data_IF_943017125485
#
_entry.id   IF_943017125485
#
_cell.length_a   1.000
_cell.length_b   1.000
_cell.length_c   1.000
_cell.angle_alpha   90.00
_cell.angle_beta   90.00
_cell.angle_gamma   90.00
#
_symmetry.space_group_name_H-M   'P 1'
#
loop_
_entity.id
_entity.type
_entity.pdbx_description
1 polymer ?
#
# COMPACT_ATOMS: atom_id res chain seq x y z
N UNK A 1 2.84 18.94 32.67
CA UNK A 1 4.35 19.22 33.35
C UNK A 1 5.33 19.72 32.53
N UNK A 2 6.32 20.40 33.20
CA UNK A 2 7.28 20.80 32.43
C UNK A 2 8.88 20.50 32.88
N UNK A 3 8.85 19.06 32.99
CA UNK A 3 10.00 18.72 32.62
C UNK A 3 10.98 19.16 31.13
N UNK A 4 12.07 20.06 31.69
CA UNK A 4 12.42 20.34 30.35
C UNK A 4 13.24 18.85 29.91
N UNK A 5 13.43 18.39 28.40
CA UNK A 5 13.99 17.54 27.86
C UNK A 5 15.18 16.26 28.39
N UNK A 6 15.49 15.19 28.11
CA UNK A 6 16.28 14.37 28.50
C UNK A 6 15.82 13.54 29.33
N UNK A 7 15.26 12.58 29.21
CA UNK A 7 14.21 11.61 29.87
C UNK A 7 14.56 10.75 28.77
N UNK A 8 15.09 9.60 29.74
CA UNK A 8 15.50 8.19 28.84
C UNK A 8 14.14 6.90 28.74
N UNK A 9 12.95 7.51 29.52
CA UNK A 9 11.90 6.62 29.49
C UNK A 9 11.42 6.35 30.89
N UNK A 10 12.54 6.58 31.78
CA UNK A 10 12.36 5.31 33.03
C UNK A 10 12.15 6.46 33.83
N UNK A 11 11.67 7.43 33.66
CA UNK A 11 11.11 8.74 34.76
C UNK A 11 9.55 8.20 35.07
N UNK A 12 9.01 8.62 36.53
CA UNK A 12 7.75 8.26 36.86
C UNK A 12 6.88 8.99 35.76
N UNK A 13 6.67 9.63 35.14
CA UNK A 13 5.94 9.97 33.99
C UNK A 13 5.72 9.21 32.93
N UNK A 14 7.17 8.99 32.36
CA UNK A 14 7.13 7.71 31.48
C UNK A 14 6.17 6.49 31.50
N UNK A 15 6.37 6.09 33.04
CA UNK A 15 6.28 4.81 33.29
C UNK A 15 4.91 4.88 33.62
N UNK A 16 4.19 5.99 34.33
CA UNK A 16 2.51 5.91 34.78
C UNK A 16 1.52 5.77 32.74
N UNK A 17 2.18 5.94 32.27
CA UNK A 17 1.70 6.13 30.71
C UNK A 17 1.63 5.00 29.68
N UNK A 18 3.30 4.25 30.39
CA UNK A 18 2.87 2.43 30.70
C UNK A 18 2.39 2.43 30.86
N UNK A 19 2.73 1.74 32.29
CA UNK A 19 1.30 0.92 33.14
C UNK A 19 -0.35 1.04 32.36
N UNK A 20 -0.56 2.82 32.51
CA UNK A 20 -1.54 2.61 31.54
C UNK A 20 -1.94 1.74 30.10
N UNK A 21 -1.24 2.05 29.43
CA UNK A 21 -1.12 0.91 28.21
C UNK A 21 -0.96 -0.07 28.29
N UNK A 22 -0.52 -1.01 29.48
CA UNK A 22 -0.63 -2.47 29.43
C UNK A 22 -2.30 -2.36 30.11
N UNK A 23 -2.54 -1.84 31.31
CA UNK A 23 -3.87 -1.69 31.44
C UNK A 23 -4.64 -1.65 30.45
N UNK A 24 -5.03 -1.56 29.23
CA UNK A 24 -5.52 -1.25 28.30
C UNK A 24 -6.27 0.36 27.87
N UNK A 25 -5.49 0.89 28.60
CA UNK A 25 -5.80 2.58 28.57
C UNK A 25 -4.77 3.17 27.06
N UNK A 26 -5.49 3.38 25.88
CA UNK A 26 -4.38 3.99 24.46
C UNK A 26 -4.44 5.39 25.16
N UNK A 27 -3.00 5.70 25.42
CA UNK A 27 -2.89 7.33 25.47
C UNK A 27 -1.81 7.88 24.43
N UNK A 28 -1.82 9.10 23.81
CA UNK A 28 -1.55 9.88 23.09
C UNK A 28 -1.07 10.99 24.12
N UNK A 29 0.36 11.30 23.87
CA UNK A 29 0.94 12.34 24.63
C UNK A 29 1.57 13.30 23.68
N UNK A 30 2.10 14.40 24.40
CA UNK A 30 2.74 15.56 23.43
C UNK A 30 4.08 15.53 23.36
N UNK A 31 4.57 15.76 22.30
CA UNK A 31 6.53 15.41 22.30
C UNK A 31 6.85 16.62 22.65
N UNK A 32 6.34 17.57 23.07
CA UNK A 32 6.68 19.01 23.74
C UNK A 32 6.81 20.07 22.36
N UNK A 33 7.16 21.47 22.92
CA UNK A 33 7.48 22.78 22.36
C UNK A 33 8.48 23.15 22.13
N UNK A 34 9.79 22.47 22.31
CA UNK A 34 10.91 22.95 22.78
C UNK A 34 12.16 22.75 21.42
N UNK A 35 11.34 22.36 20.25
CA UNK A 35 12.04 21.94 19.16
C UNK A 35 12.79 23.15 18.36
N UNK A 36 14.20 22.96 17.44
CA UNK A 36 14.12 21.85 17.29
C UNK A 36 15.38 21.01 17.69
N UNK A 37 16.14 22.12 18.47
CA UNK A 37 17.36 22.00 19.56
C UNK A 37 17.11 21.29 20.95
N UNK A 38 15.83 20.93 21.52
CA UNK A 38 15.72 20.01 22.31
C UNK A 38 16.47 18.86 22.93
N UNK A 39 17.28 18.90 24.09
CA UNK A 39 17.83 17.72 24.91
C UNK A 39 16.82 16.83 24.75
N UNK A 40 16.77 15.76 23.62
CA UNK A 40 15.18 14.77 23.89
C UNK A 40 14.14 15.30 24.02
N UNK A 41 13.62 13.96 24.61
CA UNK A 41 12.15 14.20 25.17
C UNK A 41 11.94 14.65 26.28
N UNK A 42 10.53 15.34 27.11
CA UNK A 42 10.65 14.96 28.81
C UNK A 42 9.71 13.68 28.76
N UNK A 43 9.59 13.48 30.29
CA UNK A 43 9.16 12.06 30.62
C UNK A 43 8.26 11.70 30.29
N UNK A 44 7.13 12.73 29.57
CA UNK A 44 5.63 12.39 28.92
C UNK A 44 5.76 12.14 27.45
N UNK A 45 7.16 12.60 26.62
CA UNK A 45 7.42 12.09 25.57
C UNK A 45 8.17 11.18 25.35
N UNK A 46 8.76 10.92 26.82
CA UNK A 46 9.57 9.20 25.89
C UNK A 46 9.25 8.06 26.76
N UNK A 47 7.87 8.03 27.28
CA UNK A 47 7.31 6.64 27.73
C UNK A 47 7.45 5.42 26.28
N UNK A 48 7.63 4.22 26.81
CA UNK A 48 7.88 3.07 25.52
C UNK A 48 6.60 2.68 25.08
N UNK A 49 5.31 2.84 26.16
CA UNK A 49 4.53 2.41 24.78
C UNK A 49 3.73 3.34 24.39
N UNK A 50 3.35 4.65 25.22
CA UNK A 50 2.34 5.80 24.58
C UNK A 50 2.33 6.13 23.27
N UNK A 51 1.79 6.89 22.64
CA UNK A 51 1.79 7.27 21.36
C UNK A 51 2.26 8.31 21.77
N UNK A 52 3.41 9.05 21.37
CA UNK A 52 4.06 10.34 21.54
C UNK A 52 4.11 11.37 20.12
N UNK A 53 3.24 12.68 20.08
CA UNK A 53 2.60 13.22 19.11
C UNK A 53 3.53 14.58 18.81
N UNK A 54 4.47 14.46 17.28
CA UNK A 54 4.98 15.76 17.26
C UNK A 54 3.78 16.95 16.54
N UNK A 55 3.87 17.69 16.00
CA UNK A 55 3.30 19.13 15.69
C UNK A 55 3.53 19.53 14.17
N UNK A 56 2.57 19.18 12.88
CA UNK A 56 2.89 20.06 11.87
C UNK A 56 2.58 21.56 11.63
N UNK A 57 2.80 21.90 10.43
CA UNK A 57 2.32 23.13 10.24
C UNK A 57 1.71 23.03 8.99
N UNK A 58 0.34 22.96 8.50
CA UNK A 58 -0.37 22.74 7.60
C UNK A 58 -0.47 24.24 6.55
N UNK A 59 0.69 24.94 6.70
CA UNK A 59 0.37 26.45 6.20
C UNK A 59 -0.74 26.86 6.03
N UNK A 60 -2.12 26.28 6.77
CA UNK A 60 -3.27 26.70 6.47
C UNK A 60 -3.80 26.62 4.75
N UNK A 61 -3.00 25.77 4.43
CA UNK A 61 -3.89 25.24 2.93
C UNK A 61 -4.48 23.56 2.68
N UNK A 62 -4.72 23.91 1.75
CA UNK A 62 -5.81 22.57 1.79
C UNK A 62 -4.78 21.56 1.24
N UNK A 63 -3.77 21.86 0.11
CA UNK A 63 -2.42 20.73 -0.64
C UNK A 63 -1.81 20.61 0.52
N UNK A 64 -1.63 19.46 0.57
CA UNK A 64 -0.42 18.99 1.97
C UNK A 64 1.12 18.79 1.51
N UNK A 65 1.41 19.32 0.30
CA UNK A 65 2.39 18.81 -0.24
C UNK A 65 3.91 20.49 0.15
N UNK A 66 3.09 21.17 1.32
CA UNK A 66 4.04 22.25 1.68
C UNK A 66 3.49 21.99 3.41
N UNK A 67 3.26 21.12 3.79
CA UNK A 67 2.92 20.59 5.34
C UNK A 67 4.32 20.41 5.63
N UNK A 68 4.61 21.25 7.01
CA UNK A 68 5.88 21.50 7.54
C UNK A 68 5.88 20.98 8.67
N UNK A 69 7.06 19.68 9.41
CA UNK A 69 6.92 20.10 10.97
C UNK A 69 7.32 21.56 11.68
N UNK A 70 6.48 21.61 12.30
CA UNK A 70 6.49 22.98 13.45
C UNK A 70 7.80 22.92 13.78
N UNK A 71 8.55 24.32 13.87
CA UNK A 71 9.84 25.15 14.55
C UNK A 71 10.11 24.42 15.30
N UNK A 72 8.46 24.82 16.77
CA UNK A 72 8.71 24.44 17.98
C UNK A 72 8.36 22.84 18.13
N UNK A 73 8.22 21.95 17.68
CA UNK A 73 7.79 20.66 17.83
C UNK A 73 9.20 19.82 18.48
N UNK A 74 8.97 19.40 19.32
CA UNK A 74 10.13 18.42 19.92
C UNK A 74 10.86 17.23 19.28
N UNK A 75 12.01 17.32 18.84
CA UNK A 75 12.38 16.04 17.65
C UNK A 75 12.92 14.99 19.19
N UNK A 76 13.15 13.94 18.01
CA UNK A 76 13.71 13.10 18.58
C UNK A 76 15.07 12.75 18.54
N UNK A 77 15.69 11.30 19.29
CA UNK A 77 14.86 10.28 19.36
C UNK A 77 15.09 10.93 21.28
N UNK A 78 14.28 10.10 22.27
CA UNK A 78 14.56 9.98 22.93
C UNK A 78 16.11 9.57 23.88
N UNK A 79 16.69 9.70 24.92
CA UNK A 79 18.02 9.38 25.93
C UNK A 79 17.24 7.73 25.40
N UNK A 80 18.96 7.10 25.47
CA UNK A 80 18.95 5.42 25.39
C UNK A 80 19.00 5.23 26.78
N UNK A 81 17.75 4.38 27.13
CA UNK A 81 18.05 3.60 28.94
C UNK A 81 18.68 2.63 28.97
N UNK A 82 19.76 2.01 28.24
CA UNK A 82 20.55 1.16 27.86
C UNK A 82 20.04 -0.45 27.78
N UNK A 83 18.93 -0.77 28.13
CA UNK A 83 18.05 -2.09 28.11
C UNK A 83 18.43 -3.04 26.51
N UNK A 84 19.09 -2.20 25.18
CA UNK A 84 19.42 -2.77 24.43
C UNK A 84 18.46 -3.38 23.40
N UNK A 85 16.75 -2.26 23.47
CA UNK A 85 16.19 -2.30 22.71
C UNK A 85 16.00 -0.48 22.05
N UNK A 86 16.57 -0.80 20.79
CA UNK A 86 16.79 1.03 20.06
C UNK A 86 15.41 1.22 19.64
N UNK A 87 13.95 0.33 19.46
CA UNK A 87 12.76 1.07 19.07
C UNK A 87 11.79 1.58 19.70
N UNK A 88 12.05 1.42 21.35
CA UNK A 88 11.23 2.45 22.03
C UNK A 88 11.97 3.85 22.49
N UNK A 89 13.40 3.94 21.61
CA UNK A 89 13.77 5.57 22.00
C UNK A 89 13.14 6.24 20.45
N UNK A 90 12.83 5.87 19.61
CA UNK A 90 12.03 6.41 18.61
C UNK A 90 10.96 6.85 18.57
N UNK A 91 10.99 8.20 19.08
CA UNK A 91 9.37 9.21 19.05
C UNK A 91 9.95 10.45 18.52
N UNK A 92 9.26 11.10 18.43
CA UNK A 92 7.91 10.96 18.32
C UNK A 92 7.55 9.89 17.54
N UNK A 93 6.14 9.15 17.27
CA UNK A 93 5.70 8.04 16.66
C UNK A 93 5.59 8.44 15.63
N UNK A 94 4.36 9.74 15.93
CA UNK A 94 3.86 10.24 14.57
C UNK A 94 3.39 11.88 15.03
N UNK A 95 2.72 12.66 13.96
CA UNK A 95 2.68 13.87 13.67
C UNK A 95 1.45 14.32 13.34
N UNK A 96 0.52 15.05 13.73
CA UNK A 96 -0.28 15.87 13.35
C UNK A 96 -0.66 17.24 13.07
N UNK A 97 -1.55 17.96 12.86
CA UNK A 97 -1.22 19.23 12.75
C UNK A 97 -1.16 19.92 13.85
N UNK A 98 -0.58 21.04 14.46
CA UNK A 98 -0.27 21.44 15.82
C UNK A 98 -0.35 22.85 15.39
N UNK A 99 -0.41 23.54 14.37
CA UNK A 99 0.20 25.32 14.08
C UNK A 99 -1.44 25.63 13.84
N UNK A 100 -1.87 26.84 14.40
CA UNK A 100 -3.21 28.09 14.45
C UNK A 100 -4.03 27.26 13.80
N UNK A 101 -4.40 25.81 15.07
CA UNK A 101 -5.70 25.26 15.53
C UNK A 101 -6.85 26.20 15.67
N UNK A 102 -8.05 26.03 15.55
CA UNK A 102 -9.02 26.69 15.88
C UNK A 102 -9.83 25.52 17.24
N UNK A 103 -9.85 26.09 18.17
CA UNK A 103 -10.37 24.92 19.10
C UNK A 103 -11.82 25.50 20.33
N UNK A 104 -12.28 25.07 20.26
CA UNK A 104 -13.76 25.37 21.26
C UNK A 104 -12.88 26.55 22.74
N UNK A 105 -13.62 27.46 23.37
CA UNK A 105 -13.28 28.33 24.21
C UNK A 105 -13.78 27.19 25.67
N UNK A 106 -12.83 27.47 26.34
CA UNK A 106 -13.20 26.98 27.52
C UNK A 106 -12.94 28.11 28.52
N UNK A 107 -14.13 27.58 29.76
CA UNK A 107 -14.86 28.97 30.26
C UNK A 107 -13.40 29.46 31.19
N UNK A 108 -12.35 28.57 31.43
CA UNK A 108 -11.12 28.99 32.01
C UNK A 108 -10.11 30.70 31.21
N UNK A 109 -9.99 29.95 30.25
CA UNK A 109 -9.49 30.57 29.17
C UNK A 109 -10.05 32.34 29.03
N UNK A 110 -11.57 32.51 29.01
CA UNK A 110 -12.22 33.80 28.74
C UNK A 110 -11.27 34.99 29.89
N UNK A 111 -10.76 34.44 30.88
CA UNK A 111 -10.14 35.68 31.32
C UNK A 111 -11.19 35.86 32.88
N UNK A 112 -13.01 35.90 32.46
CA UNK A 112 -12.93 36.41 33.52
C UNK A 112 -14.70 35.10 34.13
N UNK A 113 -14.38 34.23 33.09
CA UNK A 113 -14.89 33.25 33.81
C UNK A 113 -14.61 32.05 34.76
N UNK A 114 -15.38 31.41 35.96
CA UNK A 114 -15.54 30.67 36.53
C UNK A 114 -16.43 29.60 36.52
N UNK A 115 -15.88 28.55 36.37
CA UNK A 115 -17.29 27.10 36.22
C UNK A 115 -18.26 27.03 37.37
N UNK A 116 -18.11 27.46 38.41
CA UNK A 116 -18.35 27.76 39.60
C UNK A 116 -19.72 29.04 39.52
N UNK A 117 -19.79 29.58 38.82
CA UNK A 117 -20.75 30.69 38.45
C UNK A 117 -20.90 31.09 37.46
N UNK A 118 -20.36 30.59 36.12
CA UNK A 118 -20.48 30.91 34.80
C UNK A 118 -20.69 29.42 33.93
N UNK A 119 -21.45 29.37 32.80
CA UNK A 119 -21.60 27.63 32.35
C UNK A 119 -20.65 28.51 31.18
N UNK A 120 -20.13 27.25 30.55
CA UNK A 120 -19.28 27.63 28.85
C UNK A 120 -20.71 27.17 27.79
N UNK A 121 -21.80 26.62 28.00
CA UNK A 121 -22.31 26.42 27.13
C UNK A 121 -22.65 27.28 26.11
N UNK A 122 -22.65 28.38 26.45
CA UNK A 122 -22.51 29.85 25.48
C UNK A 122 -21.37 30.46 24.80
N UNK A 123 -20.23 29.36 24.99
CA UNK A 123 -18.63 29.46 24.36
C UNK A 123 -18.86 29.80 23.05
N UNK A 124 -17.73 30.00 22.60
CA UNK A 124 -17.60 30.57 21.02
C UNK A 124 -16.08 29.35 20.92
N UNK A 125 -15.78 29.48 19.37
CA UNK A 125 -14.40 28.97 19.22
C UNK A 125 -13.44 30.57 19.56
N UNK A 126 -12.19 29.44 20.35
CA UNK A 126 -11.40 31.01 20.65
C UNK A 126 -10.34 31.40 19.27
N UNK A 127 -9.90 32.67 19.16
CA UNK A 127 -8.25 32.44 17.98
C UNK A 127 -7.79 31.25 18.60
N UNK A 128 -6.73 31.44 16.90
CA UNK A 128 -5.30 30.38 16.67
C UNK A 128 -4.53 30.12 17.90
N UNK A 129 -4.53 28.41 18.01
CA UNK A 129 -3.85 28.09 19.04
C UNK A 129 -2.67 27.24 18.40
N UNK A 130 -1.16 26.98 18.91
CA UNK A 130 -0.01 26.11 17.89
C UNK A 130 0.73 25.62 19.15
N UNK A 131 1.06 24.12 19.01
CA UNK A 131 1.80 23.58 19.85
C UNK A 131 0.99 22.31 19.68
N UNK A 132 2.19 21.08 19.87
CA UNK A 132 2.28 19.75 19.73
C UNK A 132 0.69 19.36 20.94
N UNK A 133 0.72 20.16 21.83
CA UNK A 133 -0.91 20.41 22.63
C UNK A 133 -1.74 20.43 21.79
N UNK A 134 -1.79 21.16 20.60
CA UNK A 134 -2.66 21.07 20.10
C UNK A 134 -3.22 19.61 18.64
N UNK A 135 -1.55 19.58 18.13
CA UNK A 135 -1.88 18.01 17.78
C UNK A 135 -2.52 16.55 18.42
N UNK A 136 -1.81 17.31 19.87
CA UNK A 136 -2.21 15.10 20.55
C UNK A 136 -3.64 15.30 20.67
N UNK A 137 -4.74 15.63 21.03
CA UNK A 137 -5.82 15.67 20.99
C UNK A 137 -6.86 15.15 19.36
N UNK A 138 -6.08 15.57 18.33
CA UNK A 138 -6.51 15.22 17.08
C UNK A 138 -6.27 13.62 17.05
N UNK A 139 -4.94 13.52 17.46
CA UNK A 139 -4.69 12.06 17.17
C UNK A 139 -5.27 11.27 18.20
N UNK A 140 -5.83 11.53 19.41
CA UNK A 140 -6.59 10.64 20.34
C UNK A 140 -8.17 10.64 19.85
N UNK A 141 -8.64 11.42 18.79
CA UNK A 141 -9.80 11.60 18.01
C UNK A 141 -9.61 10.31 17.10
N UNK A 142 -8.44 10.36 16.15
CA UNK A 142 -8.22 9.62 15.77
C UNK A 142 -7.94 8.28 15.87
N UNK A 143 -7.67 7.75 17.52
CA UNK A 143 -7.50 6.24 17.72
C UNK A 143 -9.10 5.98 18.60
N UNK A 144 -9.48 6.81 18.79
CA UNK A 144 -10.78 6.83 18.98
C UNK A 144 -11.48 5.88 18.14
N UNK A 145 -11.60 6.54 16.86
CA UNK A 145 -12.00 5.95 15.58
C UNK A 145 -12.03 4.70 15.41
N UNK A 146 -10.72 4.29 15.48
CA UNK A 146 -9.66 3.10 15.06
C UNK A 146 -10.63 2.41 16.16
N UNK A 147 -10.25 2.66 17.60
CA UNK A 147 -10.99 1.59 18.52
C UNK A 147 -12.44 1.50 18.12
N UNK A 148 -13.27 2.41 17.79
CA UNK A 148 -14.58 2.08 17.63
C UNK A 148 -15.11 0.99 16.04
N UNK A 149 -14.04 1.13 15.08
CA UNK A 149 -13.95 0.17 14.57
C UNK A 149 -13.61 -1.06 14.33
N UNK A 150 -12.08 -1.03 15.59
CA UNK A 150 -12.06 -2.69 16.08
C UNK A 150 -11.82 -2.76 17.60
N UNK A 151 -13.16 -2.78 18.12
CA UNK A 151 -12.77 -2.95 20.21
C UNK A 151 -11.72 -4.02 20.40
N UNK A 152 -11.36 -4.88 19.52
CA UNK A 152 -11.03 -6.16 20.28
C UNK A 152 -9.18 -5.87 19.86
N UNK A 153 -8.74 -4.43 20.00
CA UNK A 153 -7.16 -4.29 19.22
C UNK A 153 -6.91 -3.76 20.79
N UNK A 154 -5.47 -4.53 20.83
CA UNK A 154 -4.97 -4.19 21.78
C UNK A 154 -4.10 -2.63 21.74
N UNK A 155 -3.42 -1.84 22.57
CA UNK A 155 -3.31 -0.89 22.76
C UNK A 155 -2.05 -0.81 22.17
N UNK A 156 -1.17 -2.04 21.72
CA UNK A 156 -0.05 -1.85 20.70
C UNK A 156 -0.23 -2.03 19.36
N UNK A 157 -1.73 -3.14 18.77
CA UNK A 157 -1.92 -3.06 17.59
C UNK A 157 -2.45 -1.72 17.38
N UNK A 158 -2.94 -1.24 17.98
CA UNK A 158 -3.64 0.26 17.18
C UNK A 158 -2.33 1.09 16.97
N UNK A 159 -1.34 1.44 18.15
CA UNK A 159 -0.34 2.00 18.28
C UNK A 159 0.40 1.27 16.84
N UNK A 160 0.47 0.13 16.59
CA UNK A 160 1.14 0.08 15.27
C UNK A 160 0.46 0.39 13.32
N UNK A 161 -1.21 -0.07 14.27
CA UNK A 161 -1.73 0.52 12.86
C UNK A 161 -1.62 2.03 12.48
N UNK A 162 -1.94 3.02 13.47
CA UNK A 162 -1.10 4.34 13.30
C UNK A 162 0.03 4.25 12.62
N UNK A 163 0.99 3.80 13.28
CA UNK A 163 2.20 3.61 12.38
C UNK A 163 2.41 3.52 10.71
N UNK A 164 1.70 2.17 10.64
CA UNK A 164 1.97 1.41 9.41
C UNK A 164 1.15 2.30 8.32
N UNK A 165 -0.07 3.39 9.13
CA UNK A 165 -0.51 3.62 7.88
C UNK A 165 -0.69 5.22 8.22
N UNK A 166 0.42 6.01 8.66
CA UNK A 166 1.24 7.01 8.48
C UNK A 166 1.33 7.68 7.13
N UNK A 167 0.83 8.51 6.93
CA UNK A 167 1.66 9.10 5.72
C UNK A 167 3.27 9.77 5.40
N UNK A 168 4.03 9.30 5.04
CA UNK A 168 5.15 9.10 5.43
C UNK A 168 6.13 10.81 4.95
N UNK A 169 6.79 11.46 6.20
CA UNK A 169 7.32 12.77 5.91
C UNK A 169 8.79 12.56 6.12
N UNK A 170 9.58 13.31 5.16
CA UNK A 170 10.92 13.19 5.33
C UNK A 170 11.80 11.81 4.78
N UNK A 171 13.23 11.79 4.89
CA UNK A 171 14.37 10.74 4.96
C UNK A 171 14.30 10.25 6.56
N UNK A 172 14.10 8.51 6.41
CA UNK A 172 14.73 8.10 7.77
C UNK A 172 15.81 8.85 8.72
N UNK A 173 16.07 8.92 9.93
CA UNK A 173 16.87 9.54 10.66
C UNK A 173 17.83 8.64 10.92
N UNK A 174 17.46 7.54 11.35
CA UNK A 174 18.02 6.20 12.02
C UNK A 174 17.77 4.59 11.14
N UNK A 175 18.22 4.64 9.79
CA UNK A 175 17.47 3.55 9.18
C UNK A 175 18.40 2.29 9.16
N UNK A 176 19.40 2.44 9.83
CA UNK A 176 19.79 0.91 10.63
C UNK A 176 18.90 0.54 11.82
N UNK A 177 18.10 1.23 12.71
CA UNK A 177 17.33 0.82 13.45
C UNK A 177 15.52 0.61 13.10
N UNK A 178 15.20 1.42 11.90
CA UNK A 178 13.83 1.37 11.46
C UNK A 178 14.06 2.01 9.77
N UNK A 179 13.70 1.64 9.54
CA UNK A 179 13.56 1.92 7.39
C UNK A 179 12.89 3.33 7.59
N UNK A 180 11.90 4.15 8.58
CA UNK A 180 10.89 4.75 7.80
C UNK A 180 10.90 5.83 8.84
N UNK A 181 11.22 5.67 10.40
CA UNK A 181 11.37 6.34 11.46
C UNK A 181 12.51 7.75 10.99
N UNK A 182 11.75 8.86 11.07
CA UNK A 182 12.44 9.93 11.21
C UNK A 182 12.42 11.04 12.38
N UNK A 183 13.31 11.78 13.34
CA UNK A 183 13.13 12.25 14.08
C UNK A 183 12.52 13.61 14.12
N UNK A 184 11.64 14.13 13.26
CA UNK A 184 10.94 14.83 13.00
C UNK A 184 9.48 14.59 12.94
N UNK A 185 8.86 13.54 11.89
CA UNK A 185 7.62 13.75 11.86
C UNK A 185 7.41 12.00 12.52
N UNK A 186 8.40 11.42 13.27
CA UNK A 186 7.97 9.54 13.26
C UNK A 186 8.01 8.88 12.15
N UNK A 187 6.91 8.25 12.46
CA UNK A 187 6.85 7.25 11.26
C UNK A 187 5.75 8.00 10.31
N UNK A 188 5.22 9.13 10.23
CA UNK A 188 4.53 9.94 9.46
C UNK A 188 3.39 10.93 10.14
N UNK A 189 2.62 11.68 9.45
CA UNK A 189 1.68 12.16 9.42
C UNK A 189 0.87 11.29 9.83
N UNK A 190 -0.16 11.34 10.82
CA UNK A 190 -1.25 10.64 10.92
C UNK A 190 -2.78 10.44 9.90
N UNK A 191 -2.86 9.74 9.47
CA UNK A 191 -3.87 9.07 8.52
C UNK A 191 -5.16 8.38 9.15
N UNK A 192 -6.25 9.25 9.44
CA UNK A 192 -7.75 8.80 10.00
C UNK A 192 -8.04 7.79 9.14
N UNK A 193 -8.12 8.14 7.92
CA UNK A 193 -8.95 7.05 6.76
C UNK A 193 -8.21 6.10 6.80
N UNK A 194 -7.05 5.78 6.70
CA UNK A 194 -6.59 4.86 6.40
C UNK A 194 -5.89 3.34 7.44
N UNK A 195 -6.11 4.60 8.85
CA UNK A 195 -5.79 4.01 9.84
C UNK A 195 -7.15 2.84 10.47
N UNK A 196 -8.71 3.85 10.39
CA UNK A 196 -9.91 2.90 10.09
C UNK A 196 -10.17 2.32 9.39
N UNK A 197 -9.71 2.15 7.84
CA UNK A 197 -9.95 1.48 7.12
C UNK A 197 -9.44 -0.27 7.27
N UNK A 198 -7.74 0.07 7.88
CA UNK A 198 -7.12 -1.09 8.44
C UNK A 198 -8.07 -2.04 9.14
N UNK A 199 -8.45 -1.01 10.84
CA UNK A 199 -8.77 -1.85 11.31
C UNK A 199 -10.26 -2.51 11.40
N UNK A 200 -11.33 -1.68 10.49
CA UNK A 200 -12.31 -2.12 10.03
C UNK A 200 -12.05 -4.17 9.04
N UNK A 201 -10.63 -3.46 8.42
CA UNK A 201 -10.76 -4.55 7.59
C UNK A 201 -10.02 -5.89 8.75
N UNK A 202 -9.52 -5.79 9.71
CA UNK A 202 -8.78 -6.92 10.52
C UNK A 202 -10.04 -7.01 11.49
N UNK A 203 -11.04 -6.38 11.38
CA UNK A 203 -12.22 -7.11 12.29
C UNK A 203 -13.28 -8.05 11.29
N UNK A 204 -13.55 -7.44 10.37
CA UNK A 204 -14.25 -8.07 9.17
C UNK A 204 -13.55 -9.48 8.71
N UNK A 205 -12.21 -9.66 8.81
CA UNK A 205 -11.81 -10.83 8.50
C UNK A 205 -11.42 -12.01 9.53
N UNK A 206 -11.66 -11.28 11.10
CA UNK A 206 -11.40 -11.96 12.40
C UNK A 206 -9.88 -12.45 12.34
N UNK A 207 -9.08 -11.42 12.00
CA UNK A 207 -7.54 -11.40 12.47
C UNK A 207 -6.81 -10.80 13.10
N UNK A 208 -7.83 -10.14 14.12
CA UNK A 208 -7.23 -9.00 15.12
C UNK A 208 -5.98 -9.92 15.80
N UNK A 209 -6.78 -10.38 16.39
CA UNK A 209 -6.14 -11.36 17.50
C UNK A 209 -4.43 -12.19 17.26
N UNK A 210 -4.56 -12.24 15.90
CA UNK A 210 -3.49 -12.86 14.91
C UNK A 210 -2.30 -11.96 14.97
N UNK A 211 -2.65 -10.79 15.34
CA UNK A 211 -1.60 -9.64 14.34
C UNK A 211 -0.41 -9.43 16.19
N UNK A 212 0.65 -9.40 15.38
CA UNK A 212 1.80 -9.54 16.72
C UNK A 212 2.20 -7.84 16.16
N UNK A 213 2.48 -6.83 16.97
CA UNK A 213 3.20 -5.64 16.70
C UNK A 213 4.38 -5.95 16.30
N UNK A 214 5.29 -6.95 16.47
CA UNK A 214 6.17 -7.11 16.18
C UNK A 214 7.21 -7.73 14.93
N UNK A 215 5.70 -8.10 14.19
CA UNK A 215 6.13 -8.57 12.86
C UNK A 215 5.61 -6.86 11.93
N UNK A 216 6.43 -7.02 10.97
CA UNK A 216 6.79 -5.55 10.19
C UNK A 216 6.61 -5.85 8.96
N UNK A 217 5.52 -5.59 8.04
CA UNK A 217 5.08 -5.70 6.62
C UNK A 217 4.81 -3.87 5.70
N UNK A 218 5.88 -4.12 4.79
CA UNK A 218 5.32 -2.78 4.43
C UNK A 218 4.91 -2.82 2.90
N UNK A 219 4.82 -2.16 2.02
CA UNK A 219 4.56 -1.97 0.64
C UNK A 219 5.66 -0.78 0.10
N UNK A 220 6.49 -1.07 -1.07
CA UNK A 220 7.38 -0.47 -1.19
C UNK A 220 7.11 0.47 -2.59
N UNK A 221 6.07 -0.60 -2.96
CA UNK A 221 5.87 -0.20 -4.23
C UNK A 221 4.88 -0.84 -5.04
N UNK A 222 3.45 -0.10 -5.88
CA UNK A 222 2.79 -0.81 -6.42
C UNK A 222 2.61 -0.20 -7.92
N UNK A 223 2.56 -1.51 -8.33
CA UNK A 223 2.45 -0.76 -10.13
C UNK A 223 1.05 -1.77 -10.75
N UNK A 224 0.21 -1.13 -11.18
CA UNK A 224 -1.19 -1.83 -12.05
C UNK A 224 -1.30 -1.43 -13.85
N UNK A 225 -0.47 -1.95 -13.87
CA UNK A 225 -0.20 -2.61 -15.81
C UNK A 225 -0.45 -3.54 -15.90
N UNK A 226 -0.63 -3.73 -17.40
CA UNK A 226 -0.85 -5.65 -17.92
C UNK A 226 -0.50 -6.45 -16.83
N UNK A 227 0.96 -6.51 -16.30
CA UNK A 227 1.14 -7.01 -14.95
C UNK A 227 0.96 -6.12 -13.62
N UNK A 228 0.31 -6.62 -12.58
CA UNK A 228 0.47 -6.38 -11.56
C UNK A 228 1.53 -6.62 -10.38
N UNK A 229 2.56 -5.83 -10.29
CA UNK A 229 3.67 -5.74 -9.48
C UNK A 229 3.40 -4.86 -8.03
N UNK A 230 3.45 -5.96 -7.12
CA UNK A 230 3.96 -4.86 -5.20
C UNK A 230 5.42 -5.59 -5.48
N UNK A 231 6.00 -4.99 -4.62
CA UNK A 231 7.36 -4.70 -3.85
C UNK A 231 7.05 -4.36 -2.60
N UNK A 232 7.37 -5.01 -1.51
CA UNK A 232 7.67 -4.88 -0.14
C UNK A 232 8.49 -5.80 0.34
N UNK A 233 9.05 -5.20 1.88
CA UNK A 233 9.52 -5.79 2.71
C UNK A 233 8.84 -6.02 4.18
N UNK A 234 9.54 -6.82 5.00
CA UNK A 234 8.79 -7.71 6.21
C UNK A 234 10.35 -7.58 6.93
N UNK A 235 9.80 -7.50 8.07
CA UNK A 235 11.18 -8.01 9.38
C UNK A 235 10.11 -8.63 10.38
N UNK A 236 11.12 -8.75 11.88
CA UNK A 236 10.33 -9.08 13.33
C UNK A 236 11.39 -8.17 13.85
N UNK A 237 10.60 -7.45 14.83
CA UNK A 237 11.39 -6.45 16.22
C UNK A 237 12.51 -7.82 17.03
N UNK A 238 11.56 -8.76 17.16
CA UNK A 238 12.31 -9.85 18.01
C UNK A 238 12.83 -11.22 17.90
N UNK A 239 12.19 -11.72 16.73
CA UNK A 239 12.08 -13.23 16.35
C UNK A 239 12.55 -13.08 14.85
N UNK A 240 11.91 -14.17 13.89
CA UNK A 240 12.26 -13.93 12.47
C UNK A 240 11.01 -14.25 11.50
N UNK A 241 10.41 -13.65 10.52
CA UNK A 241 9.53 -14.08 9.33
C UNK A 241 9.47 -15.33 9.06
N UNK A 242 8.88 -16.10 9.08
CA UNK A 242 8.98 -17.50 8.63
C UNK A 242 8.32 -17.28 7.22
N UNK A 243 6.99 -16.59 6.62
CA UNK A 243 7.04 -16.71 5.45
C UNK A 243 6.43 -15.00 5.05
N UNK A 244 6.23 -14.79 3.62
CA UNK A 244 5.22 -13.80 3.46
C UNK A 244 4.26 -14.74 2.18
N UNK A 245 3.52 -14.28 2.83
CA UNK A 245 2.09 -14.76 1.93
C UNK A 245 0.97 -14.01 1.47
N UNK A 246 0.39 -13.81 0.15
CA UNK A 246 -0.76 -13.13 -0.09
C UNK A 246 -1.98 -13.88 -0.42
N UNK A 247 -3.15 -13.16 -0.91
CA UNK A 247 -4.03 -14.12 -1.67
C UNK A 247 -5.17 -12.83 -1.86
N UNK A 248 -5.97 -13.32 -2.65
CA UNK A 248 -6.65 -12.59 -4.13
C UNK A 248 -7.99 -12.31 -3.58
N UNK A 249 -8.83 -11.54 -3.26
CA UNK A 249 -10.51 -11.92 -2.36
C UNK A 249 -10.67 -12.66 -1.54
N UNK A 250 -9.65 -12.80 -0.59
CA UNK A 250 -10.37 -13.83 -0.01
C UNK A 250 -9.87 -15.15 0.37
N UNK A 251 -9.03 -15.45 -0.62
CA UNK A 251 -9.10 -16.72 -1.17
C UNK A 251 -7.98 -17.61 -0.73
N UNK A 252 -7.59 -18.81 -1.29
CA UNK A 252 -6.22 -19.35 -0.90
C UNK A 252 -4.70 -18.51 -1.04
N UNK A 253 -4.20 -18.84 0.44
CA UNK A 253 -2.81 -18.06 0.82
C UNK A 253 -1.96 -18.52 -0.34
N UNK A 254 -1.22 -17.84 -0.70
CA UNK A 254 -0.18 -18.30 -1.94
C UNK A 254 1.12 -17.68 -0.84
N UNK A 255 2.50 -18.21 -1.26
CA UNK A 255 3.60 -17.70 -1.08
C UNK A 255 4.15 -16.40 -1.96
N UNK A 256 4.97 -15.60 -1.41
CA UNK A 256 4.87 -14.92 -2.59
C UNK A 256 7.07 -14.66 -2.51
N UNK A 257 7.37 -14.28 -3.72
CA UNK A 257 8.80 -14.57 -4.23
C UNK A 257 9.65 -13.65 -3.17
N UNK A 258 11.49 -14.21 -3.31
CA UNK A 258 12.07 -13.70 -2.62
C UNK A 258 13.14 -13.54 -3.48
N UNK A 259 14.27 -12.43 -2.94
CA UNK A 259 15.65 -12.69 -4.35
C UNK A 259 16.36 -13.69 -3.54
N UNK A 260 17.00 -14.50 -4.26
CA UNK A 260 17.34 -15.57 -3.25
C UNK A 260 18.96 -15.49 -2.90
N UNK A 261 19.21 -13.68 -2.63
CA UNK A 261 20.38 -13.70 -1.81
C UNK A 261 20.46 -13.93 -0.44
N UNK A 262 19.05 -13.85 0.31
CA UNK A 262 19.20 -14.01 1.57
C UNK A 262 19.28 -15.35 1.95
N UNK A 263 20.45 -15.39 2.99
CA UNK A 263 21.01 -16.66 3.97
C UNK A 263 20.84 -16.38 5.41
N UNK A 264 20.80 -15.22 5.85
CA UNK A 264 20.06 -15.16 6.85
C UNK A 264 19.20 -14.28 7.57
N UNK A 265 18.07 -14.19 7.91
CA UNK A 265 17.78 -12.50 8.80
C UNK A 265 17.44 -12.92 10.14
N UNK A 266 18.31 -11.59 10.23
CA UNK A 266 18.01 -11.93 11.65
C UNK A 266 16.98 -10.83 12.65
N UNK A 267 16.72 -10.41 13.39
CA UNK A 267 15.85 -9.48 14.33
C UNK A 267 16.45 -8.17 13.48
N UNK A 268 15.31 -6.93 13.33
CA UNK A 268 15.39 -6.08 13.05
C UNK A 268 15.98 -5.64 11.32
N UNK A 269 16.43 -6.67 10.94
CA UNK A 269 16.84 -6.77 9.62
C UNK A 269 15.73 -7.14 8.31
N UNK A 270 15.25 -6.08 7.32
CA UNK A 270 14.64 -5.97 6.48
C UNK A 270 14.71 -6.89 5.13
N UNK A 271 13.89 -7.62 4.68
CA UNK A 271 14.07 -8.20 3.73
C UNK A 271 12.79 -7.95 2.61
N UNK A 272 13.55 -7.63 1.65
CA UNK A 272 12.43 -7.51 0.04
C UNK A 272 11.63 -8.92 -0.35
N UNK A 273 10.49 -8.81 -0.52
CA UNK A 273 9.55 -9.99 -1.36
C UNK A 273 8.53 -9.41 -2.30
N UNK A 274 8.65 -10.31 -2.94
CA UNK A 274 7.53 -9.28 -4.45
C UNK A 274 6.21 -10.12 -5.05
N UNK A 275 5.62 -9.94 -5.46
CA UNK A 275 4.10 -10.56 -5.69
C UNK A 275 3.91 -9.91 -7.74
N UNK A 276 3.62 -10.64 -8.26
CA UNK A 276 4.00 -10.42 -9.90
C UNK A 276 2.24 -10.97 -10.28
N UNK A 277 1.23 -10.81 -10.73
CA UNK A 277 0.24 -11.43 -11.16
C UNK A 277 0.07 -11.15 -12.75
N UNK A 278 -0.96 -11.75 -13.72
CA UNK A 278 -1.21 -11.32 -14.54
C UNK A 278 -2.60 -11.26 -14.95
N UNK A 279 -3.06 -9.43 -14.85
CA UNK A 279 -4.13 -8.78 -14.74
C UNK A 279 -5.49 -9.15 -15.73
N UNK A 280 -4.84 -9.63 -17.05
CA UNK A 280 -6.00 -10.86 -17.72
C UNK A 280 -6.52 -12.34 -17.56
N UNK A 281 -5.77 -12.10 -16.08
CA UNK A 281 -6.85 -13.53 -15.50
C UNK A 281 -7.68 -13.53 -14.93
N UNK A 282 -8.03 -12.26 -14.67
CA UNK A 282 -9.32 -12.00 -13.11
C UNK A 282 -10.31 -11.57 -13.79
N UNK A 283 -10.94 -11.59 -13.30
CA UNK A 283 -12.92 -10.96 -14.15
C UNK A 283 -12.55 -9.57 -13.88
N UNK A 284 -13.80 -9.10 -15.04
CA UNK A 284 -13.94 -7.86 -14.81
C UNK A 284 -14.33 -7.14 -13.66
N UNK A 285 -13.31 -6.05 -12.88
CA UNK A 285 -14.03 -5.08 -11.34
C UNK A 285 -12.82 -5.04 -11.17
N UNK A 286 -13.20 -4.17 -9.37
CA UNK A 286 -12.39 -4.43 -9.04
C UNK A 286 -11.91 -5.34 -7.95
N UNK A 287 -10.55 -6.16 -8.16
CA UNK A 287 -9.99 -7.19 -7.24
C UNK A 287 -9.17 -6.78 -5.78
N UNK A 288 -9.45 -7.28 -4.90
CA UNK A 288 -8.38 -6.95 -3.71
C UNK A 288 -7.06 -7.56 -3.71
N UNK A 289 -5.99 -7.70 -3.30
CA UNK A 289 -4.77 -8.16 -3.17
C UNK A 289 -4.28 -7.70 -1.13
N UNK A 290 -4.49 -8.99 -0.76
CA UNK A 290 -3.69 -8.92 1.05
C UNK A 290 -2.45 -9.82 0.78
N UNK A 291 -1.40 -8.86 1.77
CA UNK A 291 0.37 -9.25 1.32
C UNK A 291 -0.10 -9.43 3.33
N UNK A 292 0.56 -10.61 3.33
CA UNK A 292 1.19 -10.46 5.27
C UNK A 292 2.09 -11.49 5.11
N UNK A 293 2.64 -10.83 6.45
CA UNK A 293 4.14 -11.79 6.64
C UNK A 293 3.75 -12.38 8.07
N UNK A 294 4.19 -13.74 8.10
CA UNK A 294 3.47 -14.59 9.05
C UNK A 294 4.83 -14.97 9.80
N UNK A 295 4.59 -15.27 10.83
CA UNK A 295 5.73 -15.86 11.96
C UNK A 295 5.05 -16.89 12.80
N UNK A 296 4.98 -18.56 13.37
CA UNK A 296 4.65 -19.41 13.53
C UNK A 296 3.10 -19.10 13.54
N UNK A 297 2.67 -19.29 14.63
CA UNK A 297 0.69 -18.72 14.50
C UNK A 297 0.34 -17.46 14.59
N UNK A 298 0.84 -16.52 14.37
CA UNK A 298 0.82 -14.93 14.25
C UNK A 298 1.35 -14.23 12.94
N UNK A 299 0.65 -12.76 12.56
CA UNK A 299 0.82 -12.29 11.60
C UNK A 299 1.35 -10.89 11.98
N UNK A 300 1.80 -10.53 10.82
CA UNK A 300 1.92 -8.86 10.72
C UNK A 300 0.69 -8.19 10.13
N UNK A 301 0.89 -6.64 11.02
CA UNK A 301 -0.74 -6.24 9.92
C UNK A 301 -0.60 -6.40 8.50
N UNK A 302 -1.80 -6.38 7.96
CA UNK A 302 -2.09 -6.85 6.54
C UNK A 302 -1.40 -5.33 5.47
N UNK A 303 -0.84 -5.53 4.60
CA UNK A 303 -0.68 -4.20 3.24
C UNK A 303 -1.94 -4.69 2.25
N UNK A 304 -3.06 -3.90 2.33
CA UNK A 304 -4.36 -4.22 1.26
C UNK A 304 -4.04 -3.28 0.38
N UNK A 305 -4.30 -4.06 -1.01
CA UNK A 305 -4.08 -3.03 -2.21
C UNK A 305 -5.26 -3.52 -3.19
N UNK A 306 -5.61 -2.47 -3.93
CA UNK A 306 -7.36 -3.10 -5.34
C UNK A 306 -6.35 -2.67 -6.46
N UNK A 307 -6.57 -3.45 -7.40
CA UNK A 307 -6.21 -2.83 -8.64
C UNK A 307 -7.48 -3.55 -9.46
N UNK A 308 -8.15 -2.58 -10.71
CA UNK A 308 -9.09 -2.87 -11.67
C UNK A 308 -8.46 -3.69 -12.97
N UNK A 309 -9.75 -4.71 -13.15
CA UNK A 309 -9.39 -5.45 -14.23
C UNK A 309 -10.44 -5.45 -15.50
N UNK A 310 -10.06 -5.06 -16.31
CA UNK A 310 -11.07 -5.13 -17.51
C UNK A 310 -12.12 -6.44 -17.83
N UNK A 311 -11.34 -7.50 -17.28
CA UNK A 311 -12.06 -8.83 -17.48
C UNK A 311 -11.08 -9.15 -18.69
N UNK A 312 -10.75 -9.12 -19.72
CA UNK A 312 -10.12 -9.47 -20.87
C UNK A 312 -9.58 -10.93 -20.93
N UNK A 313 -9.88 -11.80 -21.10
CA UNK A 313 -9.64 -12.69 -21.11
C UNK A 313 -9.20 -12.35 -22.52
N UNK A 314 -7.34 -13.05 -22.81
CA UNK A 314 -6.95 -13.22 -24.02
C UNK A 314 -7.62 -14.40 -24.67
N UNK A 315 -8.88 -14.08 -25.51
CA UNK A 315 -9.22 -14.65 -26.57
C UNK A 315 -7.84 -15.08 -27.23
N UNK A 316 -7.29 -16.48 -26.63
CA UNK A 316 -6.67 -16.81 -27.37
C UNK A 316 -6.87 -16.75 -29.11
N UNK A 317 -6.25 -15.57 -30.07
CA UNK A 317 -5.90 -14.70 -30.43
C UNK A 317 -5.49 -16.14 -31.78
N UNK A 318 -6.61 -16.65 -32.16
CA UNK A 318 -7.34 -17.39 -33.23
C UNK A 318 -6.17 -17.88 -34.58
N UNK A 319 -5.23 -18.71 -33.29
CA UNK A 319 -4.76 -19.89 -33.95
C UNK A 319 -5.31 -20.49 -35.40
N UNK A 320 -6.62 -20.87 -35.11
CA UNK A 320 -7.45 -21.41 -35.73
C UNK A 320 -7.68 -20.08 -37.17
N UNK A 321 -7.80 -19.08 -36.83
CA UNK A 321 -8.18 -18.17 -38.54
C UNK A 321 -6.84 -17.80 -39.03
N UNK A 322 -6.03 -18.12 -38.39
CA UNK A 322 -4.38 -17.63 -38.69
C UNK A 322 -3.93 -18.86 -40.05
N UNK A 323 -4.71 -20.24 -39.12
CA UNK A 323 -4.85 -21.39 -39.63
C UNK A 323 -5.57 -21.39 -41.00
N UNK A 324 -7.11 -20.83 -41.16
CA UNK A 324 -7.85 -21.23 -42.45
C UNK A 324 -7.48 -19.93 -43.12
N UNK A 325 -6.69 -18.70 -43.08
CA UNK A 325 -6.10 -17.90 -43.95
C UNK A 325 -5.05 -18.59 -44.39
N UNK A 326 -4.30 -19.02 -43.58
CA UNK A 326 -3.21 -20.20 -44.40
C UNK A 326 -3.40 -21.02 -45.53
N UNK A 327 -4.52 -21.95 -44.89
CA UNK A 327 -5.12 -22.61 -45.64
C UNK A 327 -5.63 -22.19 -47.26
N UNK A 328 -6.61 -20.75 -46.60
CA UNK A 328 -6.83 -20.23 -47.93
C UNK A 328 -6.04 -19.74 -49.06
N UNK A 329 -4.93 -19.19 -48.45
CA UNK A 329 -3.48 -18.69 -49.13
C UNK A 329 -2.91 -20.14 -49.92
N UNK A 330 -2.90 -21.21 -49.76
CA UNK A 330 -2.24 -21.95 -50.13
C UNK A 330 -3.30 -22.85 -51.27
N UNK A 331 -4.30 -22.98 -51.04
CA UNK A 331 -5.77 -23.46 -51.68
C UNK A 331 -5.86 -22.24 -53.14
N UNK A 332 -5.40 -21.06 -52.61
CA UNK A 332 -5.68 -19.88 -54.08
C UNK A 332 -4.48 -20.24 -54.59
N UNK A 333 -3.04 -20.53 -54.07
CA UNK A 333 -1.91 -20.74 -54.91
C UNK A 333 -1.87 -22.17 -55.81
N UNK A 334 -2.82 -23.19 -54.62
CA UNK A 334 -2.94 -24.52 -56.12
C UNK A 334 -4.01 -24.13 -56.84
N UNK A 335 -4.86 -23.45 -57.12
CA UNK A 335 -6.15 -23.48 -57.96
C UNK A 335 -5.56 -22.31 -59.02
N UNK A 336 -4.55 -21.41 -58.73
CA UNK A 336 -3.78 -20.58 -59.70
C UNK A 336 -2.90 -21.42 -60.29
N UNK A 337 -1.70 -22.09 -59.87
CA UNK A 337 -1.01 -23.20 -60.35
C UNK A 337 -2.02 -24.30 -61.55
N UNK A 338 -2.93 -24.66 -60.86
CA UNK A 338 -3.95 -25.77 -61.51
C UNK A 338 -4.17 -24.54 -63.10
N UNK A 339 -4.47 -23.24 -62.80
CA UNK A 339 -5.34 -22.96 -64.15
C UNK A 339 -4.08 -22.94 -65.09
N UNK A 340 -2.89 -22.29 -64.42
CA UNK A 340 -1.51 -21.92 -65.55
C UNK A 340 -1.24 -22.93 -66.19
N UNK A 341 -1.10 -24.17 -65.55
CA UNK A 341 -1.38 -25.71 -65.73
C UNK A 341 -1.90 -25.60 -67.08
N UNK A 342 -3.47 -25.98 -66.78
CA UNK A 342 -4.49 -25.98 -67.21
C UNK A 342 -4.40 -25.07 -69.21
N UNK A 343 -4.07 -23.91 -68.73
CA UNK A 343 -4.16 -22.72 -70.02
C UNK A 343 -2.64 -23.05 -70.54
N UNK A 344 -1.83 -23.45 -70.16
CA UNK A 344 -0.20 -24.15 -70.77
C UNK A 344 -0.61 -25.55 -71.48
N UNK A 345 -0.94 -26.04 -70.97
CA UNK A 345 -1.64 -27.45 -72.05
C UNK A 345 -2.55 -27.28 -73.04
N UNK A 346 -3.67 -25.82 -72.74
CA UNK A 346 -4.61 -25.96 -74.01
C UNK A 346 -3.63 -25.36 -75.17
N UNK A 347 -2.83 -24.22 -74.86
CA UNK A 347 -2.02 -23.64 -75.80
C UNK A 347 -0.85 -24.35 -76.27
N UNK A 348 -0.66 -25.48 -75.83
CA UNK A 348 0.48 -26.20 -76.68
C UNK A 348 -0.51 -27.23 -76.97
N UNK A 349 -1.62 -27.58 -76.98
CA UNK A 349 -2.98 -28.78 -77.60
C UNK A 349 -2.76 -27.56 -79.32
N UNK A 350 -2.59 -26.79 -78.96
CA UNK A 350 -3.46 -26.15 -80.49
C UNK A 350 -2.22 -25.63 -81.37
N UNK A 351 -1.07 -25.95 -80.86
CA UNK A 351 0.54 -25.94 -81.43
C UNK A 351 0.15 -27.10 -82.26
N UNK A 352 -0.18 -28.16 -82.11
CA UNK A 352 0.26 -29.63 -81.91
C UNK A 352 -0.74 -30.52 -82.83
N UNK A 353 -1.55 -29.72 -83.73
CA UNK A 353 -2.59 -30.48 -84.92
C UNK A 353 -1.46 -30.09 -86.60
N UNK A 354 -1.35 -31.03 -86.99
CA UNK A 354 -0.52 -30.97 -88.19
C UNK A 354 -1.89 -31.20 -89.03
N UNK A 355 -1.65 -30.72 -90.24
CA UNK A 355 -2.35 -30.47 -90.80
C UNK A 355 -3.08 -31.89 -91.51
N UNK A 356 -3.83 -32.95 -91.37
CA UNK A 356 -4.44 -33.94 -92.14
C UNK A 356 -5.82 -33.34 -92.99
N UNK A 357 -5.45 -33.23 -94.50
CA UNK A 357 -6.04 -33.18 -95.82
C UNK A 357 -6.19 -34.83 -95.45
N UNK A 358 -7.34 -34.77 -96.06
CA UNK A 358 -8.00 -36.20 -97.10
C UNK A 358 -7.65 -35.79 -98.52
N UNK A 359 -7.48 -35.93 -99.71
CA UNK A 359 -7.73 -35.68 -100.98
C UNK A 359 -9.20 -37.06 -101.40
N UNK A 360 -10.20 -36.30 -102.13
CA UNK A 360 -10.63 -37.35 -103.42
C UNK A 360 -11.08 -38.66 -102.72
N UNK A 361 -12.78 -38.44 -102.82
CA UNK A 361 -13.32 -39.23 -103.82
C UNK A 361 -15.62 -38.82 -103.54
N UNK A 362 -15.37 -38.29 -104.87
CA UNK A 362 -16.45 -38.40 -106.04
C UNK A 362 -17.26 -39.59 -105.76
N UNK A 363 -18.34 -40.30 -106.07
CA UNK A 363 -19.04 -41.24 -106.95
C UNK A 363 -20.13 -40.41 -107.67
N UNK A 364 -19.75 -40.72 -108.86
CA UNK A 364 -21.10 -39.71 -110.08
C UNK A 364 -22.24 -40.11 -109.52
N UNK A 365 -23.18 -39.76 -109.76
CA UNK A 365 -24.63 -39.84 -110.03
C UNK A 365 -24.63 -39.48 -111.38
N UNK A 366 -25.45 -40.45 -112.27
CA UNK A 366 -26.22 -39.61 -113.47
C UNK A 366 -27.11 -41.04 -113.68
N UNK A 367 -28.51 -40.21 -113.53
CA UNK A 367 -29.61 -40.98 -114.18
C UNK A 367 -30.38 -39.75 -115.18
N UNK A 368 -30.22 -39.15 -116.10
CA UNK A 368 -30.83 -39.78 -117.55
C UNK A 368 -31.99 -38.62 -117.70
N UNK A 369 -32.47 -38.52 -118.69
CA UNK A 369 -33.07 -37.48 -119.92
C UNK A 369 -34.17 -36.55 -118.95
N UNK A 370 -34.47 -35.65 -119.78
CA UNK A 370 -34.26 -34.91 -121.57
C UNK A 370 -34.13 -34.04 -121.59
#
# INVERSE_FOLDING_TARGET
>A
SHENGGSDGSDMHSRILDEAMIAGIIVSVAAGNDGPNNDGLSGMGSSDLSVTVGATDDQNTVAREDDTIADYSSRGPRKDNGDGNPLNELKPEISAPGSNIVQAEGCVTSGGCSNLINDASENSYTGRGSGTSYATPSVSGVMALVWEANENLTTMQLKEILKQTAERRGEPSLPEVDPYWNRDFGFGMVDAYAATLLAIHLKETGTTELVDPGIQNHLLSFNETDNIKLVGHSWSTSGSVESVNFRIDGGDWIEANFNSSIIEIGPITPFEWYVELDSNKFSSGTHTIEVVAFSSSQQSLPIVVQFESTGESISAYDFSSMIYILIAIISITWLSIFLSIKLGYVAKFSVLLPKLKPENNSPMDAEIIE
#
